data_IF_865531474603
#
_entry.id   IF_865531474603
#
_cell.length_a   1.000
_cell.length_b   1.000
_cell.length_c   1.000
_cell.angle_alpha   90.00
_cell.angle_beta   90.00
_cell.angle_gamma   90.00
#
_symmetry.space_group_name_H-M   'P 1'
#
loop_
_entity.id
_entity.type
_entity.pdbx_description
1 polymer ?
#
# COMPACT_ATOMS: atom_id res chain seq x y z
N UNK A 1 20.92 -10.22 -10.40
CA UNK A 1 21.58 -10.45 -9.18
C UNK A 1 20.82 -11.19 -8.25
N UNK A 2 21.16 -12.09 -7.31
CA UNK A 2 20.87 -13.29 -6.51
C UNK A 2 19.87 -11.67 -5.58
N UNK A 3 18.80 -12.44 -4.83
CA UNK A 3 17.73 -11.56 -4.03
C UNK A 3 18.94 -10.85 -2.94
N UNK A 4 19.32 -11.70 -2.29
CA UNK A 4 20.17 -11.38 -1.56
C UNK A 4 21.35 -9.99 -1.63
N UNK A 5 21.73 -10.20 -2.79
CA UNK A 5 22.72 -8.60 -3.37
C UNK A 5 21.90 -7.61 -3.29
N UNK A 6 20.74 -7.65 -3.37
CA UNK A 6 19.71 -6.81 -3.82
C UNK A 6 19.88 -6.53 -2.30
N UNK A 7 19.44 -7.23 -1.54
CA UNK A 7 19.13 -7.06 -0.58
C UNK A 7 19.99 -6.10 0.39
N UNK A 8 21.65 -6.61 0.21
CA UNK A 8 23.04 -6.38 0.70
C UNK A 8 22.76 -4.64 0.44
N UNK A 9 23.07 -4.32 -1.25
CA UNK A 9 23.10 -3.14 -1.91
C UNK A 9 21.97 -1.94 -1.11
N UNK A 10 20.68 -2.27 -0.82
CA UNK A 10 19.87 -1.60 -0.93
C UNK A 10 19.98 -1.41 1.22
N UNK A 11 20.18 -2.46 1.41
CA UNK A 11 20.75 -1.59 3.18
C UNK A 11 22.33 -1.13 3.28
N UNK A 12 22.75 -1.13 2.20
CA UNK A 12 24.04 0.19 2.02
C UNK A 12 23.54 1.36 2.00
N UNK A 13 22.70 1.11 1.10
CA UNK A 13 21.44 2.82 0.67
C UNK A 13 21.10 3.79 1.85
N UNK A 14 20.50 2.35 2.87
CA UNK A 14 19.78 3.05 4.17
C UNK A 14 21.32 3.77 4.92
N UNK A 15 22.43 3.67 5.27
CA UNK A 15 23.69 3.95 5.66
C UNK A 15 23.72 5.30 4.78
N UNK A 16 23.77 5.37 3.60
CA UNK A 16 23.48 6.65 2.96
C UNK A 16 22.82 7.50 3.39
N UNK A 17 21.98 7.31 3.34
CA UNK A 17 20.49 8.14 2.96
C UNK A 17 20.95 8.40 5.53
N UNK A 18 21.56 7.82 6.17
CA UNK A 18 22.06 8.15 7.37
C UNK A 18 23.11 9.45 7.80
N UNK A 19 23.93 8.96 6.32
CA UNK A 19 25.52 10.25 6.36
C UNK A 19 24.72 11.54 5.70
N UNK A 20 23.70 11.32 5.10
CA UNK A 20 22.94 12.23 4.29
C UNK A 20 21.76 13.45 5.23
N UNK A 21 21.67 12.96 6.47
CA UNK A 21 20.64 13.45 7.61
C UNK A 21 19.51 13.02 7.35
N UNK A 22 19.06 12.26 6.53
CA UNK A 22 17.78 11.53 6.10
C UNK A 22 17.45 10.12 7.35
N UNK A 23 16.39 10.38 7.47
CA UNK A 23 15.67 8.93 7.99
C UNK A 23 15.11 8.30 6.84
N UNK A 24 15.71 6.58 6.99
CA UNK A 24 15.20 5.93 5.99
C UNK A 24 13.12 5.57 6.56
N UNK A 25 13.18 5.47 7.85
CA UNK A 25 11.85 5.26 8.50
C UNK A 25 11.41 6.25 9.76
N UNK A 26 11.04 6.96 8.84
CA UNK A 26 10.87 8.35 9.84
C UNK A 26 9.49 7.83 10.75
N UNK A 27 8.77 8.34 11.50
CA UNK A 27 8.05 8.12 12.40
C UNK A 27 6.55 8.87 11.97
N UNK A 28 6.81 10.16 11.31
CA UNK A 28 5.84 11.04 10.90
C UNK A 28 6.08 11.28 9.38
N UNK A 29 5.00 11.67 8.57
CA UNK A 29 4.82 12.32 7.20
C UNK A 29 4.55 13.66 7.36
N UNK A 30 4.79 14.51 6.34
CA UNK A 30 3.79 16.15 6.25
C UNK A 30 2.97 15.68 5.27
N UNK A 31 2.61 14.47 4.42
CA UNK A 31 1.69 14.20 3.34
C UNK A 31 0.48 15.19 3.62
N UNK A 32 -0.21 16.12 3.54
CA UNK A 32 -1.70 16.88 3.65
C UNK A 32 -2.61 16.14 2.22
N UNK A 33 -2.09 16.22 0.94
CA UNK A 33 -3.13 15.44 0.24
C UNK A 33 -3.52 14.04 -0.12
N UNK A 34 -4.09 13.46 -0.70
CA UNK A 34 -3.98 12.10 -1.49
C UNK A 34 -3.91 12.38 -2.96
N UNK A 35 -3.22 11.86 -4.00
CA UNK A 35 -3.47 11.54 -5.14
C UNK A 35 -4.33 11.38 -5.99
N UNK A 36 -5.59 10.87 -5.48
CA UNK A 36 -6.56 10.78 -5.70
C UNK A 36 -7.84 12.30 -5.63
N UNK A 37 -7.05 12.96 -4.66
CA UNK A 37 -7.97 14.77 -4.72
C UNK A 37 -6.98 15.73 -4.77
N UNK A 38 -5.66 15.52 -5.10
CA UNK A 38 -4.37 16.29 -6.21
C UNK A 38 -5.50 16.46 -7.53
N UNK A 39 -5.52 14.95 -7.85
CA UNK A 39 -5.96 14.84 -9.26
C UNK A 39 -7.53 15.60 -10.07
N UNK A 40 -8.29 15.04 -8.75
CA UNK A 40 -9.15 16.16 -8.89
C UNK A 40 -9.63 17.12 -9.11
N UNK A 41 -8.72 18.00 -8.13
CA UNK A 41 -8.81 19.29 -8.04
C UNK A 41 -7.01 19.85 -8.94
N UNK A 42 -6.97 19.31 -9.68
CA UNK A 42 -5.58 19.39 -10.41
C UNK A 42 -5.55 20.91 -10.93
N UNK A 43 -6.25 21.51 -11.63
CA UNK A 43 -6.05 22.58 -12.40
C UNK A 43 -6.48 23.77 -11.39
N UNK A 44 -7.15 23.80 -10.48
CA UNK A 44 -6.79 24.76 -9.05
C UNK A 44 -5.70 25.00 -8.51
N UNK A 45 -5.29 23.44 -8.38
CA UNK A 45 -4.39 23.62 -7.36
C UNK A 45 -2.76 24.26 -8.40
N UNK A 46 -2.76 23.70 -9.57
CA UNK A 46 -2.26 24.10 -10.65
C UNK A 46 -1.69 25.50 -10.89
N UNK A 47 -3.16 26.22 -10.99
CA UNK A 47 -3.46 27.98 -11.37
C UNK A 47 -3.07 28.74 -9.63
N UNK A 48 -3.21 27.79 -8.96
CA UNK A 48 -2.50 28.60 -7.29
C UNK A 48 -1.09 28.36 -6.94
N UNK A 49 -0.65 27.62 -7.72
CA UNK A 49 1.24 27.33 -7.40
C UNK A 49 1.37 27.05 -5.72
N UNK A 50 0.02 26.79 -5.16
CA UNK A 50 -0.17 25.68 -4.01
C UNK A 50 1.23 24.40 -4.23
N UNK A 51 1.59 24.75 -2.76
CA UNK A 51 2.59 23.80 -2.30
C UNK A 51 1.66 23.00 -1.91
N UNK A 52 2.00 21.14 -2.55
CA UNK A 52 1.70 20.22 -1.76
C UNK A 52 2.40 19.16 -1.24
N UNK A 53 1.78 18.01 -0.53
CA UNK A 53 3.36 17.79 -0.06
C UNK A 53 2.30 15.92 -0.50
N UNK A 54 2.92 14.73 -1.36
CA UNK A 54 2.29 13.42 -1.61
C UNK A 54 3.23 12.62 -1.05
N UNK A 55 2.53 11.54 -0.38
CA UNK A 55 3.25 10.38 -0.09
C UNK A 55 2.97 9.07 -0.56
N UNK A 56 4.02 8.55 -1.02
CA UNK A 56 3.45 7.35 -1.81
C UNK A 56 4.44 6.50 -2.24
N UNK A 57 4.29 5.36 -2.66
CA UNK A 57 5.19 4.35 -3.24
C UNK A 57 5.93 4.15 -4.69
N UNK A 58 7.12 4.24 -5.09
CA UNK A 58 7.81 4.59 -6.35
C UNK A 58 7.19 3.12 -6.95
N UNK A 59 6.97 3.46 -8.09
CA UNK A 59 5.90 2.19 -8.87
C UNK A 59 6.77 2.12 -10.10
N UNK A 60 7.65 3.01 -10.66
CA UNK A 60 8.67 3.16 -11.61
C UNK A 60 9.70 4.64 -11.34
N UNK A 61 10.31 4.51 -11.51
CA UNK A 61 12.21 5.58 -11.98
C UNK A 61 12.75 5.29 -13.25
N UNK A 62 13.11 6.96 -13.67
CA UNK A 62 13.39 7.16 -15.55
C UNK A 62 13.88 8.55 -14.99
N UNK A 63 15.67 8.24 -15.27
CA UNK A 63 16.00 9.41 -15.25
C UNK A 63 16.70 9.45 -16.70
N UNK A 64 17.04 11.20 -16.92
CA UNK A 64 17.64 11.30 -18.78
C UNK A 64 18.17 12.87 -18.06
N UNK A 65 19.75 13.07 -17.91
CA UNK A 65 20.03 14.05 -17.64
C UNK A 65 19.86 14.44 -16.36
N UNK A 66 19.70 15.49 -16.49
CA UNK A 66 19.52 16.84 -14.67
C UNK A 66 18.25 16.41 -14.37
N UNK A 67 17.73 15.47 -15.21
CA UNK A 67 15.50 15.40 -14.91
C UNK A 67 15.42 13.53 -14.46
N UNK A 68 14.44 13.50 -13.79
CA UNK A 68 14.28 12.10 -12.76
C UNK A 68 12.64 11.88 -13.16
N UNK A 69 12.03 10.93 -13.63
CA UNK A 69 10.56 11.20 -13.83
C UNK A 69 10.16 9.67 -12.97
N UNK A 70 9.38 10.03 -11.88
CA UNK A 70 9.01 8.61 -11.00
C UNK A 70 7.49 8.59 -10.92
N UNK A 71 7.23 7.76 -10.95
CA UNK A 71 5.40 7.02 -10.79
C UNK A 71 5.36 7.05 -9.64
N UNK A 72 4.21 7.62 -8.82
CA UNK A 72 3.95 7.43 -7.18
C UNK A 72 2.61 7.08 -7.21
N UNK A 73 2.84 5.77 -6.58
CA UNK A 73 0.98 5.41 -6.13
C UNK A 73 1.15 5.52 -4.35
N UNK A 74 -0.15 6.08 -4.14
CA UNK A 74 -0.64 5.65 -2.76
C UNK A 74 -1.79 5.36 -2.34
N UNK A 75 -1.84 4.22 -3.08
CA UNK A 75 -3.40 3.44 -2.83
C UNK A 75 -4.63 3.86 -3.54
N UNK A 76 -4.50 5.23 -3.83
CA UNK A 76 -5.75 6.27 -4.02
C UNK A 76 -5.70 6.48 -5.63
N UNK A 77 -4.25 7.03 -5.69
CA UNK A 77 -4.55 6.83 -7.59
C UNK A 77 -2.93 6.99 -7.76
N UNK A 78 -2.61 7.21 -8.66
CA UNK A 78 -1.48 7.73 -9.94
C UNK A 78 -1.02 8.95 -10.16
N UNK A 79 -0.02 9.02 -9.66
CA UNK A 79 0.88 10.37 -10.50
C UNK A 79 2.12 10.74 -10.55
N UNK A 80 2.71 11.00 -11.69
CA UNK A 80 4.05 11.42 -12.10
C UNK A 80 4.20 12.48 -11.43
N UNK A 81 5.46 12.59 -10.50
CA UNK A 81 6.53 13.41 -10.12
C UNK A 81 8.05 13.64 -10.87
N UNK A 82 8.24 15.10 -10.94
CA UNK A 82 9.35 15.20 -11.45
C UNK A 82 10.48 16.20 -10.37
N UNK A 83 11.79 15.09 -10.47
CA UNK A 83 12.75 16.06 -9.79
C UNK A 83 13.67 16.47 -10.89
N UNK A 84 14.00 17.40 -10.80
CA UNK A 84 15.14 18.44 -11.80
C UNK A 84 16.07 19.26 -11.02
N UNK A 85 17.46 18.61 -11.70
CA UNK A 85 18.89 19.73 -10.90
C UNK A 85 18.28 21.49 -10.79
N UNK A 86 17.92 21.19 -11.74
CA UNK A 86 18.13 23.07 -11.97
C UNK A 86 17.08 23.73 -10.78
N UNK A 87 16.08 23.48 -10.50
CA UNK A 87 15.31 23.49 -9.77
C UNK A 87 14.78 23.10 -8.05
N UNK A 88 15.93 22.39 -8.01
CA UNK A 88 16.25 21.68 -6.67
C UNK A 88 17.30 21.64 -5.82
N UNK A 89 17.97 21.54 -4.60
CA UNK A 89 18.74 21.44 -3.95
C UNK A 89 19.88 20.40 -4.48
N UNK A 90 21.15 20.40 -5.31
CA UNK A 90 21.67 19.74 -6.12
C UNK A 90 22.14 18.47 -5.38
N UNK A 91 22.12 18.34 -3.61
CA UNK A 91 23.02 17.29 -2.94
C UNK A 91 21.34 16.37 -2.48
N UNK A 92 20.01 17.17 -2.44
CA UNK A 92 18.83 16.25 -2.24
C UNK A 92 18.80 15.61 -3.68
N UNK A 93 18.71 16.34 -5.01
CA UNK A 93 18.59 15.47 -6.30
C UNK A 93 19.81 14.70 -6.62
N UNK A 94 21.01 14.36 -6.26
CA UNK A 94 22.01 13.47 -6.03
C UNK A 94 21.46 12.43 -5.08
N UNK A 95 21.05 12.64 -3.63
CA UNK A 95 21.12 11.70 -2.83
C UNK A 95 19.59 10.65 -3.58
N UNK A 96 18.76 11.53 -3.88
CA UNK A 96 17.77 10.45 -4.67
C UNK A 96 17.67 9.65 -5.81
N UNK A 97 19.02 10.44 -6.66
CA UNK A 97 19.23 9.16 -7.69
C UNK A 97 20.45 8.12 -7.03
N UNK A 98 21.25 8.09 -6.00
CA UNK A 98 21.98 7.27 -4.99
C UNK A 98 20.89 6.39 -4.26
N UNK A 99 20.47 6.86 -3.69
CA UNK A 99 19.48 5.67 -2.85
C UNK A 99 17.77 5.43 -3.14
N UNK A 100 17.22 5.93 -3.97
CA UNK A 100 16.02 5.65 -4.85
C UNK A 100 15.54 4.44 -5.61
N UNK A 101 15.14 3.44 -4.75
CA UNK A 101 14.65 2.73 -5.47
C UNK A 101 13.23 2.08 -5.89
N UNK A 102 12.54 1.36 -6.84
CA UNK A 102 11.21 0.90 -6.94
C UNK A 102 10.56 -0.19 -6.03
N UNK A 103 9.92 0.61 -5.30
CA UNK A 103 8.97 -0.02 -4.22
C UNK A 103 9.27 0.90 -2.60
N UNK A 104 10.10 1.87 -2.76
CA UNK A 104 10.48 2.64 -1.65
C UNK A 104 9.45 3.53 -1.62
N UNK A 105 9.02 4.04 -0.08
CA UNK A 105 7.65 4.98 -0.22
C UNK A 105 8.62 5.95 0.52
N UNK A 106 7.81 7.07 -0.50
CA UNK A 106 8.80 8.66 -0.47
C UNK A 106 7.68 9.52 -0.35
N UNK A 107 8.20 9.97 0.68
CA UNK A 107 7.12 11.93 0.69
C UNK A 107 8.13 12.81 -0.57
N UNK A 108 6.83 13.59 -0.99
CA UNK A 108 7.37 14.11 -2.65
C UNK A 108 6.71 15.75 -2.25
N UNK A 109 7.44 17.33 -1.82
CA UNK A 109 6.82 18.31 -1.29
C UNK A 109 6.94 19.40 -2.55
N UNK A 110 6.01 19.87 -3.49
CA UNK A 110 6.24 20.51 -4.54
C UNK A 110 4.91 21.50 -5.44
N UNK A 111 4.73 21.91 -6.35
CA UNK A 111 3.84 22.53 -6.92
C UNK A 111 3.15 21.40 -8.28
N UNK A 112 2.34 21.49 -8.22
CA UNK A 112 1.26 21.15 -8.94
C UNK A 112 1.39 21.80 -10.86
N UNK A 113 1.63 20.93 -11.95
CA UNK A 113 2.26 21.21 -13.19
C UNK A 113 2.28 20.71 -14.41
N UNK A 114 1.70 21.06 -15.49
CA UNK A 114 2.20 19.88 -16.71
C UNK A 114 3.26 19.70 -17.09
N UNK A 115 3.30 18.56 -17.32
CA UNK A 115 4.89 18.46 -18.41
C UNK A 115 4.39 18.77 -20.06
N UNK A 116 5.39 19.09 -20.77
CA UNK A 116 5.28 19.19 -21.80
C UNK A 116 4.53 18.62 -23.06
N UNK A 117 4.02 17.00 -22.47
CA UNK A 117 2.84 16.18 -22.97
C UNK A 117 1.92 16.30 -22.67
N UNK A 118 1.42 17.04 -21.70
CA UNK A 118 0.48 17.52 -21.00
C UNK A 118 0.36 16.32 -20.09
N UNK A 119 0.84 15.62 -19.55
CA UNK A 119 1.09 14.72 -18.19
C UNK A 119 0.47 15.77 -16.48
N UNK A 120 -0.34 15.87 -16.38
CA UNK A 120 -0.66 16.21 -14.70
C UNK A 120 0.81 15.97 -13.77
N UNK A 121 0.95 16.45 -13.23
CA UNK A 121 2.64 15.70 -12.26
C UNK A 121 2.49 17.01 -10.84
N UNK A 122 3.47 16.24 -10.02
CA UNK A 122 4.10 17.28 -9.68
C UNK A 122 5.63 17.54 -9.50
N UNK A 123 6.20 19.07 -9.75
CA UNK A 123 7.19 19.24 -9.53
C UNK A 123 7.57 19.63 -8.21
N UNK A 124 9.16 18.83 -8.18
CA UNK A 124 9.22 18.36 -6.75
C UNK A 124 10.18 18.98 -6.70
N UNK A 125 10.11 19.87 -5.33
CA UNK A 125 11.03 21.09 -4.74
C UNK A 125 11.92 20.16 -3.53
N UNK A 126 11.13 19.46 -2.66
CA UNK A 126 11.88 18.76 -1.72
C UNK A 126 11.31 17.33 -1.56
N UNK A 127 12.00 16.02 -0.78
CA UNK A 127 11.40 15.15 -1.01
C UNK A 127 12.03 14.69 0.43
N UNK A 128 11.36 13.30 1.18
CA UNK A 128 12.04 12.65 2.19
C UNK A 128 11.90 11.41 2.08
N UNK A 129 12.69 10.20 2.58
CA UNK A 129 12.56 8.41 2.43
C UNK A 129 11.01 8.65 2.98
N UNK A 130 10.39 7.66 3.45
CA UNK A 130 9.27 7.36 4.26
C UNK A 130 9.27 5.78 4.42
N UNK A 131 9.83 4.99 3.42
CA UNK A 131 10.28 3.47 4.32
C UNK A 131 11.11 3.25 2.87
N UNK A 132 12.35 2.68 3.20
CA UNK A 132 13.19 1.95 2.30
C UNK A 132 12.89 0.78 2.00
N UNK A 133 12.12 0.09 0.51
CA UNK A 133 12.18 -1.31 0.77
C UNK A 133 13.77 -1.90 0.18
N UNK A 134 13.45 -3.16 0.81
CA UNK A 134 14.77 -4.15 0.60
C UNK A 134 14.84 -4.89 -0.42
N UNK A 135 13.62 -5.52 -0.59
CA UNK A 135 13.29 -6.36 -1.63
C UNK A 135 12.79 -5.46 -3.21
N UNK A 136 12.70 -6.00 -4.33
CA UNK A 136 12.30 -5.32 -5.39
C UNK A 136 10.72 -5.77 -5.46
N UNK A 137 9.96 -4.87 -6.21
CA UNK A 137 8.77 -5.31 -6.62
C UNK A 137 9.04 -6.17 -7.51
N UNK A 138 8.07 -7.50 -7.85
CA UNK A 138 7.84 -7.91 -9.15
C UNK A 138 7.62 -7.19 -10.64
N UNK A 139 8.59 -7.17 -11.36
CA UNK A 139 7.81 -6.69 -12.15
C UNK A 139 6.62 -6.94 -12.83
N UNK A 140 5.69 -5.74 -13.36
CA UNK A 140 4.71 -5.74 -13.61
C UNK A 140 4.07 -6.55 -14.95
N UNK A 141 5.25 -6.75 -16.15
CA UNK A 141 4.83 -7.49 -17.22
C UNK A 141 5.27 -8.92 -16.93
N UNK A 142 6.08 -9.63 -15.75
CA UNK A 142 6.42 -10.82 -15.71
C UNK A 142 5.26 -11.23 -15.17
N UNK A 143 4.37 -10.51 -14.09
CA UNK A 143 3.81 -11.32 -13.02
C UNK A 143 3.61 -12.02 -11.97
N UNK A 144 3.57 -12.07 -11.09
CA UNK A 144 3.59 -13.20 -10.43
C UNK A 144 2.36 -14.49 -11.00
N UNK A 145 3.22 -14.86 -12.03
CA UNK A 145 2.10 -15.58 -12.68
C UNK A 145 2.01 -17.12 -11.76
N UNK A 146 2.51 -17.77 -10.76
CA UNK A 146 2.60 -18.74 -10.09
C UNK A 146 1.57 -18.49 -9.51
N UNK A 147 0.70 -19.63 -8.84
CA UNK A 147 -0.26 -19.43 -8.43
C UNK A 147 -0.54 -19.60 -7.16
N UNK A 148 0.57 -20.51 -6.69
CA UNK A 148 1.04 -20.49 -4.85
C UNK A 148 2.13 -19.56 -4.76
N UNK A 149 3.11 -18.63 -5.31
CA UNK A 149 3.69 -17.50 -5.17
C UNK A 149 2.32 -16.51 -4.68
N UNK A 150 1.47 -16.07 -5.38
CA UNK A 150 0.29 -15.72 -5.85
C UNK A 150 -0.31 -15.52 -4.06
N UNK A 151 -0.73 -16.59 -4.35
CA UNK A 151 -1.13 -16.98 -2.92
C UNK A 151 -0.61 -16.82 -1.34
N UNK A 152 0.94 -17.24 -1.07
CA UNK A 152 2.01 -16.62 -0.14
C UNK A 152 2.31 -15.09 -0.07
N UNK A 153 2.20 -14.68 -1.73
CA UNK A 153 2.57 -13.33 -1.20
C UNK A 153 1.38 -12.15 -2.04
N UNK A 154 0.52 -12.34 -1.16
CA UNK A 154 -0.81 -11.37 -1.21
C UNK A 154 -0.97 -10.24 -1.19
N UNK A 155 -0.16 -9.84 -0.66
CA UNK A 155 -0.01 -8.38 -0.57
C UNK A 155 1.05 -7.79 -1.72
N UNK A 156 1.72 -8.10 -2.30
CA UNK A 156 2.24 -7.75 -3.37
C UNK A 156 1.38 -7.90 -4.75
N UNK A 157 0.37 -9.10 -4.72
CA UNK A 157 -0.65 -9.74 -5.69
C UNK A 157 -1.33 -8.59 -5.14
N UNK A 158 -2.02 -7.94 -4.46
CA UNK A 158 -2.85 -6.79 -4.28
C UNK A 158 -1.89 -5.47 -4.85
N UNK A 159 -1.02 -5.08 -4.97
CA UNK A 159 -0.42 -4.34 -5.20
C UNK A 159 -0.20 -4.25 -6.91
N UNK A 160 0.22 -5.23 -7.52
CA UNK A 160 0.43 -5.38 -8.90
C UNK A 160 -1.38 -5.81 -9.59
N UNK A 161 -1.66 -6.50 -9.13
CA UNK A 161 -2.96 -6.58 -10.17
C UNK A 161 -4.18 -6.02 -9.46
N UNK A 162 -4.41 -4.90 -10.19
CA UNK A 162 -5.59 -4.32 -10.48
C UNK A 162 -7.09 -4.85 -10.13
N UNK A 163 -7.25 -6.10 -10.62
CA UNK A 163 -8.38 -6.65 -10.94
C UNK A 163 -8.34 -7.06 -9.51
N UNK A 164 -7.54 -8.16 -9.27
CA UNK A 164 -7.35 -8.51 -7.62
C UNK A 164 -7.46 -7.88 -6.74
N UNK A 165 -6.81 -6.14 -6.43
CA UNK A 165 -7.50 -5.39 -5.23
C UNK A 165 -8.81 -4.69 -6.01
N UNK A 166 -9.80 -4.65 -7.07
CA UNK A 166 -10.86 -4.34 -6.68
C UNK A 166 -11.56 -5.69 -6.70
N UNK A 167 -11.42 -7.02 -6.79
CA UNK A 167 -11.98 -7.99 -6.48
C UNK A 167 -12.54 -7.92 -4.88
N UNK A 168 -10.93 -7.41 -4.37
CA UNK A 168 -11.16 -7.28 -2.14
C UNK A 168 -11.78 -6.30 -1.79
N UNK A 169 -11.78 -4.88 -3.12
CA UNK A 169 -13.02 -4.12 -2.44
C UNK A 169 -14.51 -3.96 -2.66
N UNK A 170 -14.54 -4.95 -3.78
CA UNK A 170 -15.86 -5.33 -4.10
C UNK A 170 -16.13 -6.56 -3.13
N UNK A 171 -16.07 -7.27 -2.16
CA UNK A 171 -15.57 -8.13 -1.03
C UNK A 171 -15.98 -7.58 -0.12
N UNK A 172 -15.57 -6.51 -0.14
CA UNK A 172 -15.62 -5.47 1.50
C UNK A 172 -16.99 -5.01 1.56
N UNK A 173 -17.45 -4.13 -0.48
CA UNK A 173 -18.43 -3.77 -0.48
C UNK A 173 -19.65 -4.29 -0.24
N UNK A 174 -19.77 -5.87 -0.60
CA UNK A 174 -20.65 -6.74 -0.15
C UNK A 174 -20.92 -7.04 0.83
N UNK A 175 -20.07 -7.10 1.95
CA UNK A 175 -20.39 -7.44 3.50
C UNK A 175 -20.72 -5.97 3.66
N UNK A 176 -20.41 -5.32 3.75
CA UNK A 176 -21.27 -3.78 4.41
C UNK A 176 -22.57 -3.63 3.99
N UNK A 177 -22.63 -3.99 2.63
CA UNK A 177 -24.59 -3.95 1.78
C UNK A 177 -25.33 -5.13 2.47
N UNK A 178 -24.74 -5.77 2.69
CA UNK A 178 -25.32 -7.19 3.71
C UNK A 178 -26.03 -6.77 5.31
N UNK A 179 -24.75 -6.44 5.63
CA UNK A 179 -24.90 -5.26 7.00
C UNK A 179 -26.27 -4.46 7.09
N UNK A 180 -25.77 -3.21 6.18
CA UNK A 180 -26.96 -2.05 6.17
C UNK A 180 -28.10 -3.28 5.83
N UNK A 181 -28.32 -3.93 5.08
CA UNK A 181 -29.57 -4.18 4.85
C UNK A 181 -30.63 -4.88 5.95
N UNK A 182 -29.90 -5.67 6.39
CA UNK A 182 -30.45 -6.28 8.20
C UNK A 182 -30.73 -5.29 9.15
N UNK A 183 -29.68 -4.48 8.98
CA UNK A 183 -29.96 -3.24 10.23
C UNK A 183 -30.90 -2.75 10.02
N UNK A 184 -30.93 -1.86 8.44
CA UNK A 184 -31.90 -1.15 7.90
C UNK A 184 -33.73 -2.03 8.22
N UNK A 185 -33.31 -3.35 8.58
CA UNK A 185 -34.57 -3.98 8.84
C UNK A 185 -35.06 -4.39 10.60
N UNK A 186 -33.97 -3.75 11.50
CA UNK A 186 -34.20 -4.14 13.11
C UNK A 186 -33.37 -4.79 13.65
N UNK A 187 -32.59 -5.70 12.60
CA UNK A 187 -31.76 -7.16 13.46
C UNK A 187 -30.56 -6.74 13.67
N UNK A 188 -30.33 -6.95 14.79
CA UNK A 188 -29.23 -7.07 15.44
C UNK A 188 -27.72 -7.65 15.09
N UNK A 189 -26.67 -7.33 14.87
CA UNK A 189 -25.33 -8.16 14.58
C UNK A 189 -25.17 -8.63 15.76
N UNK A 190 -24.77 -9.86 15.83
CA UNK A 190 -24.03 -10.35 17.25
C UNK A 190 -23.15 -11.34 17.40
N UNK A 191 -22.09 -11.56 17.70
CA UNK A 191 -20.78 -12.37 17.50
C UNK A 191 -21.33 -13.78 18.30
N UNK A 192 -21.01 -14.91 17.88
CA UNK A 192 -21.41 -16.29 18.46
C UNK A 192 -20.04 -16.34 18.77
N UNK A 193 -19.99 -18.09 19.38
CA UNK A 193 -18.43 -18.19 20.04
C UNK A 193 -18.01 -19.60 18.27
N UNK A 194 -17.33 -19.42 18.09
CA UNK A 194 -16.03 -19.81 17.67
C UNK A 194 -16.09 -21.20 17.58
N UNK A 195 -15.39 -21.35 19.04
CA UNK A 195 -14.79 -22.23 19.77
C UNK A 195 -16.33 -22.96 20.31
N UNK A 196 -16.04 -24.38 20.11
CA UNK A 196 -17.31 -25.03 20.77
C UNK A 196 -16.99 -26.43 20.99
N UNK A 197 -17.32 -26.96 22.57
CA UNK A 197 -16.93 -27.99 23.41
C UNK A 197 -17.99 -29.54 22.34
N UNK A 198 -18.94 -28.92 21.22
CA UNK A 198 -19.96 -30.05 20.98
C UNK A 198 -20.21 -29.21 19.44
N UNK A 199 -19.40 -29.26 18.49
CA UNK A 199 -19.56 -28.73 17.35
C UNK A 199 -21.02 -29.24 16.43
N UNK A 200 -21.36 -28.22 15.77
CA UNK A 200 -23.27 -28.46 15.93
C UNK A 200 -23.56 -27.39 14.38
N UNK A 201 -24.79 -27.72 13.86
CA UNK A 201 -25.59 -26.80 13.12
C UNK A 201 -24.83 -27.03 11.37
N UNK A 202 -24.04 -28.03 11.29
CA UNK A 202 -23.92 -28.32 9.65
C UNK A 202 -23.57 -29.90 10.05
N UNK A 203 -23.62 -30.44 8.75
CA UNK A 203 -22.60 -31.87 8.54
C UNK A 203 -21.18 -31.56 8.44
N UNK A 204 -20.51 -31.77 9.10
CA UNK A 204 -18.79 -30.69 8.61
C UNK A 204 -18.09 -32.20 9.75
N UNK A 205 -16.97 -31.89 9.14
CA UNK A 205 -15.45 -32.82 10.22
C UNK A 205 -15.31 -31.68 10.33
N UNK A 206 -14.76 -31.16 12.07
CA UNK A 206 -14.51 -29.78 12.42
C UNK A 206 -13.06 -30.02 13.06
N UNK A 207 -12.45 -28.69 12.73
CA UNK A 207 -11.25 -28.48 12.81
C UNK A 207 -11.02 -28.89 15.14
N UNK A 208 -9.84 -29.32 15.44
CA UNK A 208 -9.83 -29.87 16.65
C UNK A 208 -8.65 -28.95 17.40
N UNK A 209 -9.01 -28.37 18.73
CA UNK A 209 -7.84 -28.15 19.20
C UNK A 209 -7.93 -28.51 20.58
N UNK A 210 -7.19 -27.86 21.53
CA UNK A 210 -7.10 -28.04 22.86
C UNK A 210 -6.60 -26.30 23.66
N UNK A 211 -7.99 -26.49 24.97
CA UNK A 211 -7.82 -25.11 25.58
C UNK A 211 -6.65 -25.55 26.81
N UNK A 212 -6.31 -25.03 27.23
CA UNK A 212 -4.82 -24.98 28.25
C UNK A 212 -5.19 -24.84 29.56
N UNK A 213 -6.09 -24.11 29.28
CA UNK A 213 -6.52 -23.00 31.04
C UNK A 213 -7.68 -24.51 31.41
N UNK A 214 -8.72 -24.52 30.87
CA UNK A 214 -9.59 -25.35 31.52
C UNK A 214 -9.31 -27.46 30.63
N UNK A 215 -8.41 -27.49 30.52
CA UNK A 215 -7.76 -28.77 29.94
C UNK A 215 -8.99 -29.29 29.50
N UNK A 216 -9.27 -28.71 28.00
CA UNK A 216 -10.74 -29.39 27.60
C UNK A 216 -10.07 -29.98 25.56
N UNK A 217 -11.00 -30.28 25.40
CA UNK A 217 -10.96 -30.21 23.53
C UNK A 217 -12.29 -29.59 23.29
N UNK A 218 -11.47 -28.61 22.60
CA UNK A 218 -12.94 -27.41 21.99
C UNK A 218 -12.84 -27.59 19.99
N UNK A 219 -13.69 -27.16 19.61
CA UNK A 219 -13.58 -27.79 18.30
C UNK A 219 -14.29 -26.14 17.32
N UNK A 220 -13.50 -26.34 16.30
CA UNK A 220 -14.76 -24.93 15.42
C UNK A 220 -15.54 -25.21 14.62
N UNK A 221 -16.75 -23.87 15.01
CA UNK A 221 -18.01 -23.73 15.03
C UNK A 221 -18.36 -24.27 13.45
N UNK A 222 -18.92 -25.12 13.02
CA UNK A 222 -19.50 -25.77 11.53
C UNK A 222 -20.37 -24.86 11.32
N UNK A 223 -21.28 -24.23 12.14
CA UNK A 223 -22.57 -23.14 11.91
C UNK A 223 -22.65 -22.72 12.90
N UNK A 224 -22.74 -21.24 12.71
CA UNK A 224 -23.66 -20.66 14.42
C UNK A 224 -25.22 -20.47 14.44
N UNK A 225 -25.82 -21.78 13.80
CA UNK A 225 -27.30 -21.75 13.30
C UNK A 225 -27.60 -22.11 14.83
N UNK A 226 -27.14 -22.81 15.61
CA UNK A 226 -27.37 -23.28 16.84
C UNK A 226 -27.84 -21.87 18.28
N UNK A 227 -26.62 -21.27 17.70
CA UNK A 227 -26.68 -19.63 18.81
C UNK A 227 -27.63 -19.01 18.49
N UNK A 228 -27.98 -18.90 16.90
CA UNK A 228 -28.93 -17.98 16.55
C UNK A 228 -30.10 -18.05 17.16
N UNK A 229 -30.23 -19.49 17.18
CA UNK A 229 -31.84 -19.86 17.50
C UNK A 229 -32.09 -19.87 19.07
N UNK A 230 -31.04 -19.16 20.27
CA UNK A 230 -31.29 -19.23 20.94
C UNK A 230 -30.58 -17.67 21.61
N UNK A 231 -30.95 -16.97 20.83
CA UNK A 231 -30.76 -15.64 21.09
C UNK A 231 -32.24 -14.98 20.58
#
# INVERSE_FOLDING_TARGET
MAENDIRAERVKKIELLKEAGMEAYPARSARDTSMAELLAGFDECEKSGRRVTLGGRIMSSRGQGGIVFVDLFDGTGRIQIVLQESEMDKKLFDLFNGVADNGDFIEASGTAFKTKRGERSLKVEEWNMLAKSLLPIPAEHFGLRDEEKRLRERDIDILVNAELRALVERRAKFWQSAREFYLGKGFMEVETPVLETTPGGADARPFVTHHNFVWRIVAEASSHRGFSKSV
#
